data_IF_822687195115
#
_entry.id   IF_822687195115
#
_cell.length_a   1.000
_cell.length_b   1.000
_cell.length_c   1.000
_cell.angle_alpha   90.00
_cell.angle_beta   90.00
_cell.angle_gamma   90.00
#
_symmetry.space_group_name_H-M   'P 1'
#
loop_
_entity.id
_entity.type
_entity.pdbx_description
1 polymer ?
#
# COMPACT_ATOMS: atom_id res chain seq x y z
N UNK A 1 -15.31 18.80 -13.12
CA UNK A 1 -16.26 19.21 -13.17
C UNK A 1 -17.09 19.26 -14.97
N UNK A 2 -16.42 19.84 -15.76
CA UNK A 2 -16.93 20.07 -17.35
C UNK A 2 -17.22 18.90 -17.94
N UNK A 3 -16.70 17.72 -17.92
CA UNK A 3 -16.46 16.63 -18.41
C UNK A 3 -17.79 15.62 -17.91
N UNK A 4 -18.22 15.80 -16.21
CA UNK A 4 -19.36 15.49 -15.50
C UNK A 4 -20.66 15.77 -16.24
N UNK A 5 -20.56 17.34 -16.77
CA UNK A 5 -21.71 17.47 -16.54
C UNK A 5 -21.79 18.06 -18.67
N UNK A 6 -20.76 17.58 -19.06
CA UNK A 6 -21.22 18.14 -20.55
C UNK A 6 -22.34 17.11 -21.28
N UNK A 7 -23.01 17.67 -22.23
CA UNK A 7 -24.31 17.07 -22.93
C UNK A 7 -23.81 16.07 -23.68
N UNK A 8 -22.68 16.19 -24.26
CA UNK A 8 -21.89 14.54 -25.17
C UNK A 8 -21.40 13.67 -24.91
N UNK A 9 -21.33 14.22 -23.04
CA UNK A 9 -20.38 12.78 -22.76
C UNK A 9 -21.81 12.15 -21.82
N UNK A 10 -21.63 10.56 -22.25
CA UNK A 10 -22.88 9.92 -22.06
C UNK A 10 -22.38 8.80 -20.66
N UNK A 11 -21.62 8.49 -20.98
CA UNK A 11 -20.49 7.82 -19.44
C UNK A 11 -19.27 8.01 -19.24
N UNK A 12 -18.93 7.77 -18.06
CA UNK A 12 -17.76 7.59 -17.39
C UNK A 12 -17.86 7.04 -16.68
N UNK A 13 -15.69 6.48 -16.81
CA UNK A 13 -15.18 5.47 -15.50
C UNK A 13 -14.01 6.24 -15.30
N UNK A 14 -13.66 5.93 -13.97
CA UNK A 14 -12.98 6.01 -12.61
C UNK A 14 -12.56 5.45 -12.33
N UNK A 15 -11.40 5.75 -12.18
CA UNK A 15 -10.43 4.64 -10.73
C UNK A 15 -9.76 5.42 -10.16
N UNK A 16 -9.71 5.62 -8.92
CA UNK A 16 -9.55 5.96 -7.67
C UNK A 16 -9.97 6.18 -6.75
N UNK A 17 -9.65 7.47 -5.31
CA UNK A 17 -10.00 7.47 -4.21
C UNK A 17 -11.65 7.11 -3.91
N UNK A 18 -12.21 6.94 -3.10
CA UNK A 18 -13.90 6.19 -2.37
C UNK A 18 -14.24 8.15 -3.12
N UNK A 19 -13.89 8.88 -2.11
CA UNK A 19 -14.78 10.39 -1.50
C UNK A 19 -14.78 10.55 -3.35
N UNK A 20 -13.28 10.99 -4.58
CA UNK A 20 -13.86 11.42 -5.38
C UNK A 20 -14.47 10.46 -6.47
N UNK A 21 -14.90 9.25 -5.84
CA UNK A 21 -15.56 8.65 -6.82
C UNK A 21 -17.23 8.51 -7.01
N UNK A 22 -17.25 8.84 -5.52
CA UNK A 22 -18.72 9.46 -5.19
C UNK A 22 -19.32 10.69 -5.27
N UNK A 23 -18.29 11.44 -5.40
CA UNK A 23 -18.61 13.06 -6.20
C UNK A 23 -18.59 13.21 -7.76
N UNK A 24 -18.16 12.07 -8.16
CA UNK A 24 -18.00 12.09 -9.83
C UNK A 24 -19.56 11.17 -9.96
N UNK A 25 -19.55 10.01 -9.13
CA UNK A 25 -20.71 9.04 -9.63
C UNK A 25 -22.15 10.20 -9.01
N UNK A 26 -22.60 10.62 -7.89
CA UNK A 26 -23.62 11.44 -7.91
C UNK A 26 -23.52 12.75 -8.48
N UNK A 27 -22.50 13.30 -9.01
CA UNK A 27 -22.65 14.52 -10.20
C UNK A 27 -23.05 14.03 -11.44
N UNK A 28 -22.31 12.98 -12.43
CA UNK A 28 -22.98 12.18 -13.18
C UNK A 28 -23.83 12.19 -13.55
N UNK A 29 -24.20 10.88 -12.45
CA UNK A 29 -25.81 10.85 -12.76
C UNK A 29 -26.73 11.74 -12.42
N UNK A 30 -26.32 12.78 -11.82
CA UNK A 30 -27.78 13.53 -11.68
C UNK A 30 -27.55 14.49 -13.39
N UNK A 31 -26.86 14.19 -13.99
CA UNK A 31 -26.54 14.45 -15.59
C UNK A 31 -26.98 13.74 -16.54
N UNK A 32 -27.49 12.41 -16.11
CA UNK A 32 -28.33 11.57 -16.91
C UNK A 32 -27.02 10.46 -17.93
N UNK A 33 -25.87 10.40 -17.39
CA UNK A 33 -24.75 9.98 -17.81
C UNK A 33 -25.13 8.20 -16.90
N UNK A 34 -24.22 7.04 -17.45
CA UNK A 34 -23.72 5.64 -16.82
C UNK A 34 -22.51 6.20 -16.07
N UNK A 35 -22.07 5.84 -15.68
CA UNK A 35 -21.03 5.47 -14.50
C UNK A 35 -20.58 4.88 -13.82
N UNK A 36 -19.28 4.28 -14.05
CA UNK A 36 -18.51 3.31 -13.46
C UNK A 36 -17.49 3.94 -12.30
N UNK A 37 -17.60 3.65 -11.15
CA UNK A 37 -16.59 4.10 -10.04
C UNK A 37 -15.74 2.95 -9.91
N UNK A 38 -14.54 2.66 -9.96
CA UNK A 38 -13.75 1.94 -8.87
C UNK A 38 -12.96 2.62 -7.82
N UNK A 39 -13.19 2.43 -6.61
CA UNK A 39 -12.70 2.87 -5.58
C UNK A 39 -11.65 2.18 -5.30
N UNK A 40 -11.07 2.57 -4.00
CA UNK A 40 -10.16 1.95 -3.04
C UNK A 40 -10.45 -0.38 -3.09
N UNK A 41 -9.08 -0.17 -2.98
CA UNK A 41 -8.64 -1.87 -2.67
C UNK A 41 -7.87 -1.69 -1.78
N UNK A 42 -7.90 -2.97 -1.02
CA UNK A 42 -7.19 -4.11 0.34
C UNK A 42 -6.83 -5.44 -0.42
N UNK A 43 -5.62 -5.60 -0.94
CA UNK A 43 -5.52 -6.35 -1.41
C UNK A 43 -5.18 -7.60 -0.77
N UNK A 44 -5.64 -8.55 -0.32
CA UNK A 44 -4.90 -9.83 0.52
C UNK A 44 -4.60 -10.81 -0.06
N UNK A 45 -3.30 -11.48 0.05
CA UNK A 45 -2.46 -13.20 0.18
C UNK A 45 -2.19 -13.90 1.05
N UNK A 46 -2.28 -14.60 0.56
CA UNK A 46 -2.55 -15.78 1.71
C UNK A 46 -1.01 -16.69 1.42
N UNK A 47 -0.50 -17.18 2.68
CA UNK A 47 1.16 -17.84 2.20
C UNK A 47 0.57 -19.17 3.64
N UNK A 48 0.87 -19.90 2.64
CA UNK A 48 0.56 -21.77 3.53
C UNK A 48 1.63 -22.01 3.57
N UNK A 49 1.85 -22.79 5.00
CA UNK A 49 3.19 -23.60 5.26
C UNK A 49 3.78 -24.30 4.44
N UNK A 50 3.21 -24.93 3.31
CA UNK A 50 3.64 -25.68 2.37
C UNK A 50 4.27 -24.67 0.78
N UNK A 51 4.27 -23.43 1.21
CA UNK A 51 4.83 -22.05 0.12
C UNK A 51 6.19 -22.31 -0.26
N UNK A 52 6.76 -22.02 -1.09
CA UNK A 52 8.04 -21.24 -1.20
C UNK A 52 8.81 -19.98 -0.91
N UNK A 53 8.62 -20.33 0.69
CA UNK A 53 8.77 -19.38 1.32
C UNK A 53 9.49 -17.92 1.17
N UNK A 54 10.54 -18.22 0.58
CA UNK A 54 11.69 -16.78 0.65
C UNK A 54 11.30 -16.96 -0.95
N UNK A 55 11.42 -17.73 -2.03
CA UNK A 55 10.47 -17.04 -3.22
C UNK A 55 9.24 -16.06 -3.51
N UNK A 56 8.59 -17.03 -2.53
CA UNK A 56 7.47 -16.18 -2.06
C UNK A 56 7.55 -14.53 -1.61
N UNK A 57 8.50 -14.34 -0.62
CA UNK A 57 8.91 -12.80 0.48
C UNK A 57 8.91 -12.38 -0.62
N UNK A 58 9.97 -13.04 -1.74
CA UNK A 58 10.91 -11.87 -2.61
C UNK A 58 9.74 -11.39 -3.64
N UNK A 59 8.90 -11.73 -4.44
CA UNK A 59 7.34 -11.64 -4.71
C UNK A 59 7.03 -10.51 -4.50
N UNK A 60 6.47 -10.76 -3.23
CA UNK A 60 5.35 -10.06 -2.27
C UNK A 60 5.94 -8.85 -1.90
N UNK A 61 7.50 -8.66 -1.26
CA UNK A 61 8.18 -7.25 -1.61
C UNK A 61 8.35 -6.42 -2.62
N UNK A 62 8.50 -7.34 -3.89
CA UNK A 62 8.55 -6.30 -4.97
C UNK A 62 6.67 -5.98 -5.38
N UNK A 63 5.79 -6.65 -5.09
CA UNK A 63 3.88 -6.35 -5.44
C UNK A 63 4.37 -5.20 -4.41
N UNK A 64 4.32 -5.20 -2.56
CA UNK A 64 4.18 -4.23 -2.06
C UNK A 64 5.01 -2.82 -2.26
N UNK A 65 6.29 -2.95 -2.36
CA UNK A 65 7.02 -2.18 -2.40
C UNK A 65 7.29 -1.16 -3.68
N UNK A 66 7.48 -1.74 -5.06
CA UNK A 66 7.02 -1.75 -6.26
C UNK A 66 6.49 -0.42 -6.21
N UNK A 67 6.58 0.78 -6.75
CA UNK A 67 6.34 2.21 -7.18
C UNK A 67 6.23 2.85 -5.92
N UNK A 68 6.82 2.89 -4.99
CA UNK A 68 6.73 3.04 -3.57
C UNK A 68 5.19 2.84 -3.06
N UNK A 69 4.96 1.61 -3.17
CA UNK A 69 3.21 1.09 -2.43
C UNK A 69 1.95 1.69 -3.43
N UNK A 70 2.38 2.24 -4.15
CA UNK A 70 1.12 3.33 -5.15
C UNK A 70 0.73 2.43 -5.83
N UNK A 71 0.48 1.39 -5.77
CA UNK A 71 -0.22 1.10 -7.32
C UNK A 71 -1.53 0.15 -6.23
N UNK A 72 -2.46 -0.17 -7.32
CA UNK A 72 -3.94 -0.67 -7.06
C UNK A 72 -3.54 -1.84 -6.93
N UNK A 73 -2.86 -2.67 -7.60
CA UNK A 73 -2.52 -4.12 -7.23
C UNK A 73 -1.44 -4.30 -6.75
N UNK A 74 -1.01 -3.50 -5.97
CA UNK A 74 0.11 -3.56 -4.51
C UNK A 74 -0.48 -4.83 -3.81
N UNK A 75 0.40 -5.42 -3.04
CA UNK A 75 0.04 -6.32 -2.05
C UNK A 75 0.06 -6.20 -0.16
N UNK A 76 -0.58 -4.97 0.28
CA UNK A 76 -0.20 -4.77 1.22
C UNK A 76 -0.42 -5.46 2.47
N UNK A 77 -1.34 -6.74 2.28
CA UNK A 77 -1.70 -7.35 3.50
C UNK A 77 -1.64 -8.84 3.62
N UNK A 78 -0.99 -9.33 4.65
CA UNK A 78 -1.32 -10.86 4.16
C UNK A 78 -1.65 -11.80 5.69
N UNK A 79 -2.57 -12.71 5.04
CA UNK A 79 -2.74 -13.74 6.64
C UNK A 79 -1.81 -15.07 6.07
N UNK A 80 -1.08 -15.23 6.98
CA UNK A 80 0.30 -16.02 6.95
C UNK A 80 -0.13 -17.44 8.25
N UNK A 81 -0.15 -18.58 7.17
CA UNK A 81 -0.60 -19.50 8.32
C UNK A 81 0.41 -19.65 9.59
N UNK A 82 0.27 -19.83 10.76
CA UNK A 82 1.20 -19.56 12.56
C UNK A 82 2.36 -20.48 12.05
N UNK A 83 2.18 -21.68 11.38
CA UNK A 83 3.78 -22.39 11.47
C UNK A 83 4.62 -22.21 10.83
N UNK A 84 4.32 -21.61 9.55
CA UNK A 84 5.26 -20.65 8.96
C UNK A 84 5.42 -19.43 9.07
N UNK A 85 4.78 -18.42 10.22
CA UNK A 85 4.77 -17.05 10.12
C UNK A 85 6.32 -16.28 10.50
N UNK A 86 6.89 -16.82 11.39
CA UNK A 86 7.93 -16.24 11.73
C UNK A 86 9.22 -16.56 10.74
N UNK A 87 9.14 -17.79 9.84
CA UNK A 87 10.23 -18.06 9.24
C UNK A 87 9.89 -16.61 7.57
N UNK A 88 8.99 -16.81 7.41
CA UNK A 88 8.19 -15.91 6.60
C UNK A 88 8.61 -14.95 6.83
N UNK A 89 8.21 -14.34 7.98
CA UNK A 89 8.70 -12.71 8.39
C UNK A 89 10.49 -12.33 8.26
N UNK A 90 11.26 -13.34 8.48
CA UNK A 90 12.22 -13.15 8.65
C UNK A 90 12.65 -12.71 7.03
N UNK A 91 12.27 -13.22 5.93
CA UNK A 91 12.85 -12.97 4.78
C UNK A 91 12.11 -11.71 4.47
N UNK A 92 10.40 -11.65 4.83
CA UNK A 92 10.51 -10.10 4.62
C UNK A 92 10.75 -8.74 4.75
N UNK A 93 11.61 -9.16 6.11
CA UNK A 93 12.09 -8.53 6.66
C UNK A 93 13.66 -7.85 5.80
N UNK A 94 14.37 -9.17 5.56
CA UNK A 94 15.47 -9.47 4.97
C UNK A 94 15.49 -8.77 3.63
N UNK A 95 14.60 -8.54 2.72
CA UNK A 95 14.14 -8.26 0.96
C UNK A 95 13.94 -7.12 1.34
N UNK A 96 13.23 -6.37 2.70
CA UNK A 96 12.77 -5.07 2.74
C UNK A 96 13.74 -4.08 2.89
N UNK A 97 14.41 -4.74 3.54
CA UNK A 97 15.79 -3.61 4.07
C UNK A 97 16.93 -3.83 3.13
N UNK A 98 17.39 -5.11 2.27
CA UNK A 98 17.93 -4.40 0.86
C UNK A 98 17.44 -4.17 -0.05
N UNK A 99 16.43 -3.09 0.03
CA UNK A 99 16.22 -2.23 -1.05
C UNK A 99 16.57 -0.99 -0.84
N UNK A 100 17.24 -0.75 -2.29
CA UNK A 100 17.92 0.80 -2.33
C UNK A 100 16.62 1.56 -2.96
N UNK A 101 16.66 2.52 -1.62
CA UNK A 101 16.20 3.59 -1.66
C UNK A 101 16.54 4.75 -2.33
N UNK A 102 16.15 5.61 -3.57
CA UNK A 102 16.96 6.67 -3.92
C UNK A 102 15.99 7.45 -5.22
N UNK A 103 16.74 8.28 -6.13
CA UNK A 103 16.39 8.95 -7.19
C UNK A 103 15.54 7.71 -8.42
N UNK A 104 14.99 7.96 -9.06
CA UNK A 104 14.29 7.27 -10.02
C UNK A 104 14.77 7.25 -11.46
N UNK A 105 16.11 8.20 -11.42
CA UNK A 105 16.94 8.14 -12.36
C UNK A 105 18.25 6.85 -12.63
N UNK A 106 18.59 6.91 -10.83
CA UNK A 106 19.58 5.64 -10.87
C UNK A 106 18.78 4.14 -11.41
N UNK A 107 19.52 4.04 -12.24
CA UNK A 107 19.08 2.75 -12.68
C UNK A 107 19.14 1.31 -11.63
N UNK A 108 20.05 1.34 -10.33
CA UNK A 108 19.80 0.33 -8.95
C UNK A 108 18.57 1.15 -8.44
N UNK A 109 18.04 1.97 -8.37
CA UNK A 109 17.12 2.27 -7.21
C UNK A 109 15.81 1.14 -7.57
N UNK A 110 15.68 0.77 -6.75
CA UNK A 110 13.98 -0.29 -6.70
C UNK A 110 13.33 0.23 -5.85
N UNK A 111 13.40 1.17 -5.05
CA UNK A 111 12.52 2.24 -4.27
C UNK A 111 12.53 4.32 -4.32
N UNK A 112 11.67 4.53 -5.02
CA UNK A 112 11.64 5.75 -5.86
C UNK A 112 10.82 6.50 -3.94
N UNK A 113 10.49 7.63 -4.41
CA UNK A 113 9.99 8.81 -3.70
C UNK A 113 8.36 8.69 -4.16
N UNK A 114 7.65 9.01 -2.79
CA UNK A 114 5.83 8.75 -2.84
C UNK A 114 6.09 9.98 -3.72
N UNK A 115 4.61 10.51 -3.80
CA UNK A 115 4.00 11.45 -5.38
C UNK A 115 3.87 12.59 -4.68
N UNK A 116 4.10 13.30 -3.41
CA UNK A 116 4.07 14.45 -2.61
C UNK A 116 4.66 14.61 -1.12
N UNK A 117 5.04 16.02 -0.66
CA UNK A 117 5.12 16.21 0.68
C UNK A 117 4.01 15.65 1.48
N UNK A 118 2.83 16.00 1.31
CA UNK A 118 1.43 15.54 1.83
C UNK A 118 1.19 14.36 1.90
N UNK A 119 1.45 13.61 0.84
CA UNK A 119 1.13 11.84 0.50
C UNK A 119 2.29 11.22 1.45
N UNK A 120 3.25 11.70 1.73
CA UNK A 120 4.50 11.56 2.70
C UNK A 120 4.18 11.43 4.10
N UNK A 121 3.83 12.55 4.36
CA UNK A 121 2.62 12.83 5.82
C UNK A 121 1.96 11.96 6.12
N UNK A 122 0.82 11.79 4.79
CA UNK A 122 -0.25 11.04 5.30
C UNK A 122 0.60 9.60 5.47
N UNK A 123 1.39 9.18 5.06
CA UNK A 123 1.98 7.85 5.06
C UNK A 123 2.46 7.30 6.16
N UNK A 124 3.31 8.52 6.74
CA UNK A 124 3.86 8.99 8.26
C UNK A 124 2.78 8.63 9.05
N UNK A 125 2.02 9.74 9.05
CA UNK A 125 0.85 9.49 10.07
C UNK A 125 -0.01 7.86 9.82
N UNK A 126 -0.20 7.50 8.54
CA UNK A 126 -0.99 6.02 9.16
C UNK A 126 0.04 5.47 9.63
N UNK A 127 1.27 5.30 9.59
CA UNK A 127 2.29 3.99 10.46
C UNK A 127 2.18 4.72 11.82
N UNK A 128 2.04 5.80 12.52
CA UNK A 128 1.89 6.29 13.50
C UNK A 128 0.49 5.65 13.83
N UNK A 129 -0.83 5.84 13.33
CA UNK A 129 -2.04 5.31 13.71
C UNK A 129 -2.06 3.63 13.84
N UNK A 130 -1.05 2.82 13.04
CA UNK A 130 -0.68 1.56 13.16
C UNK A 130 -0.07 1.21 14.39
N UNK A 131 0.63 1.88 14.80
CA UNK A 131 1.25 1.65 16.24
C UNK A 131 0.05 1.98 17.23
N UNK A 132 -0.27 3.18 17.21
CA UNK A 132 -1.38 3.84 18.46
C UNK A 132 -2.44 2.30 18.03
N UNK A 133 -2.79 1.78 17.94
CA UNK A 133 -3.74 1.07 17.59
C UNK A 133 -3.56 -0.69 18.32
N UNK A 134 -1.97 -0.61 18.11
CA UNK A 134 -1.51 -1.83 19.13
C UNK A 134 -1.24 -2.64 18.13
N UNK A 135 -0.90 -2.40 16.98
CA UNK A 135 0.18 -3.68 15.96
C UNK A 135 1.41 -3.18 16.43
N UNK A 136 2.21 -4.54 15.53
CA UNK A 136 3.52 -4.65 16.60
C UNK A 136 4.94 -4.08 15.15
N UNK A 137 4.88 -2.91 15.01
CA UNK A 137 5.79 -2.02 14.01
C UNK A 137 7.26 -3.32 14.25
N UNK A 138 7.36 -3.81 13.04
CA UNK A 138 8.96 -4.77 12.51
C UNK A 138 9.56 -3.86 12.33
N UNK A 139 9.50 -3.08 11.15
CA UNK A 139 10.55 -2.19 10.04
C UNK A 139 9.74 -0.82 9.98
N UNK A 140 10.52 0.22 10.21
CA UNK A 140 9.86 1.58 10.60
C UNK A 140 10.64 2.11 9.36
N UNK A 141 9.98 3.04 8.32
CA UNK A 141 10.35 3.19 6.94
C UNK A 141 10.17 4.91 7.07
N UNK A 142 9.97 5.36 8.33
CA UNK A 142 9.38 6.84 8.61
C UNK A 142 10.52 7.79 8.79
N UNK A 143 12.21 7.24 8.98
CA UNK A 143 12.97 7.99 8.94
C UNK A 143 14.13 8.01 7.59
N UNK A 144 13.52 7.34 6.65
CA UNK A 144 14.87 7.55 5.38
C UNK A 144 15.23 8.85 5.05
N UNK A 145 16.29 8.60 4.92
CA UNK A 145 17.15 10.24 3.97
C UNK A 145 17.78 9.53 3.28
N UNK A 146 17.85 10.01 1.86
CA UNK A 146 18.50 9.23 0.74
C UNK A 146 19.58 10.52 0.82
N UNK A 147 21.04 10.54 0.20
CA UNK A 147 22.17 11.52 0.32
C UNK A 147 21.67 12.11 -0.94
N UNK A 148 22.13 13.80 -1.32
CA UNK A 148 21.48 14.40 -2.10
C UNK A 148 20.58 14.13 -2.86
N UNK A 149 19.21 14.10 -1.60
CA UNK A 149 17.70 14.30 -2.07
C UNK A 149 17.38 14.29 -0.70
N UNK A 150 18.15 14.83 0.39
CA UNK A 150 17.33 14.96 2.14
C UNK A 150 15.78 16.04 1.61
N UNK A 151 15.42 16.68 0.81
CA UNK A 151 14.26 17.18 0.61
C UNK A 151 13.02 16.36 -0.05
N UNK A 152 13.63 15.42 -0.74
CA UNK A 152 12.60 14.30 -1.38
C UNK A 152 11.59 13.85 -0.47
N UNK A 153 10.81 13.49 -1.03
CA UNK A 153 9.40 12.83 -0.80
C UNK A 153 9.29 11.08 -0.07
N UNK A 154 11.18 10.61 0.10
CA UNK A 154 11.28 9.27 0.35
C UNK A 154 10.60 8.84 1.77
N UNK A 155 10.36 7.45 1.82
CA UNK A 155 9.29 7.07 2.76
C UNK A 155 10.24 5.54 2.82
N UNK A 156 10.83 4.42 3.38
CA UNK A 156 10.97 3.32 3.26
C UNK A 156 10.32 1.95 4.02
N UNK A 157 10.67 0.95 3.47
CA UNK A 157 9.64 -0.04 3.92
C UNK A 157 9.32 -0.38 5.33
N UNK A 158 8.09 -0.02 5.01
CA UNK A 158 7.17 -0.54 6.74
C UNK A 158 7.05 -1.64 6.57
N UNK A 159 6.88 -2.45 7.73
CA UNK A 159 5.99 -3.54 8.30
C UNK A 159 5.74 -3.65 9.49
N UNK A 160 4.39 -3.85 9.45
CA UNK A 160 3.18 -4.40 10.86
C UNK A 160 3.58 -6.17 11.12
N UNK A 161 2.97 -6.44 12.42
CA UNK A 161 2.75 -7.55 12.73
C UNK A 161 1.63 -7.44 13.40
N UNK A 162 0.88 -9.04 13.48
CA UNK A 162 -0.10 -8.91 14.16
C UNK A 162 -1.13 -7.93 14.48
N UNK A 163 -1.48 -7.47 13.09
CA UNK A 163 -2.59 -6.42 13.00
C UNK A 163 -3.83 -7.57 12.77
N UNK A 164 -5.21 -6.83 13.68
CA UNK A 164 -6.48 -7.47 13.82
C UNK A 164 -7.27 -6.77 12.90
N UNK A 165 -8.47 -7.51 12.34
CA UNK A 165 -9.70 -7.18 12.41
C UNK A 165 -10.16 -5.93 12.57
N UNK A 166 -10.29 -4.79 12.16
CA UNK A 166 -11.11 -3.25 12.78
C UNK A 166 -10.15 -2.85 13.39
N UNK A 167 -8.92 -2.89 12.79
CA UNK A 167 -7.66 -2.00 13.25
C UNK A 167 -7.58 -1.44 11.55
N UNK A 168 -7.86 0.28 11.81
CA UNK A 168 -8.39 1.11 10.58
C UNK A 168 -6.77 0.75 9.36
N UNK A 169 -5.48 0.32 9.75
CA UNK A 169 -4.36 0.52 9.20
C UNK A 169 -4.34 -1.11 8.27
N UNK A 170 -5.74 -2.22 8.84
CA UNK A 170 -5.62 -3.36 8.65
C UNK A 170 -6.78 -2.90 7.22
N UNK A 171 -7.64 -2.27 7.57
CA UNK A 171 -9.16 -2.23 6.76
C UNK A 171 -9.06 -1.02 5.44
N UNK A 172 -8.57 -0.28 5.61
CA UNK A 172 -8.30 1.02 4.87
C UNK A 172 -7.51 0.74 4.15
N UNK A 173 -7.65 0.73 2.08
CA UNK A 173 -6.60 1.96 1.85
C UNK A 173 -5.20 2.56 1.98
N UNK A 174 -3.83 1.75 1.87
CA UNK A 174 -2.99 3.15 2.55
C UNK A 174 -2.16 3.12 1.49
N UNK A 175 -1.94 4.11 0.53
CA UNK A 175 -1.22 4.28 -1.02
C UNK A 175 -0.17 4.54 -0.86
N UNK A 176 0.67 3.49 -0.14
CA UNK A 176 2.18 3.70 -0.11
C UNK A 176 2.67 2.19 0.80
N UNK A 177 4.27 3.18 1.71
CA UNK A 177 4.75 1.99 1.24
C UNK A 177 5.03 1.26 2.86
N UNK A 178 3.56 0.62 3.28
CA UNK A 178 2.81 -0.27 4.01
C UNK A 178 2.48 -1.28 3.86
N UNK A 179 2.59 -2.62 4.97
CA UNK A 179 2.70 -3.69 5.06
C UNK A 179 2.46 -4.26 6.15
N UNK A 180 1.28 -5.35 6.57
CA UNK A 180 0.68 -6.10 7.89
C UNK A 180 1.34 -7.68 7.31
N UNK A 181 0.83 -7.82 8.56
CA UNK A 181 0.68 -9.34 8.98
C UNK A 181 -0.22 -10.03 9.81
N UNK A 182 -1.21 -11.18 9.71
CA UNK A 182 -2.09 -11.36 10.16
C UNK A 182 -1.64 -12.42 10.81
N UNK A 183 -1.70 -13.35 11.69
CA UNK A 183 -0.95 -14.68 11.67
C UNK A 183 -2.57 -15.65 12.32
N UNK A 184 -2.67 -16.46 11.25
CA UNK A 184 -4.14 -17.55 11.09
C UNK A 184 -3.79 -18.82 11.87
N UNK A 185 -4.90 -18.85 12.54
CA UNK A 185 -3.97 -20.58 13.52
C UNK A 185 -4.96 -21.80 12.39
N UNK A 186 -6.21 -21.26 11.85
CA UNK A 186 -6.20 -22.15 10.72
C UNK A 186 -6.77 -21.33 9.62
N UNK A 187 -6.29 -21.67 7.93
CA UNK A 187 -6.55 -21.51 6.63
C UNK A 187 -7.28 -22.68 6.48
#
# INVERSE_FOLDING_TARGET
ELLLKHPDIRGISYVGSTSVGLHIYSTAAAHGKRVQALCEAKNHGLVLRDAALERSALGIINSTFGCAGMRCMALPALCVEEACADEFLSYLVKYAKARKIGCAYDPATELGPVVSAEHKQSVINWISKGVEEGAKLILDGRNVVVPGFENGHFVGPTIFDHVKPGMTTGDCEIFGIQRWRSPTENI
#
